data_IF_225822161864
#
_entry.id   IF_225822161864
#
_cell.length_a   1.000
_cell.length_b   1.000
_cell.length_c   1.000
_cell.angle_alpha   90.00
_cell.angle_beta   90.00
_cell.angle_gamma   90.00
#
_symmetry.space_group_name_H-M   'P 1'
#
loop_
_entity.id
_entity.type
_entity.pdbx_description
1 polymer ?
#
# COMPACT_ATOMS: atom_id res chain seq x y z
N UNK A 1 -70.76 -19.37 -49.26
CA UNK A 1 -69.53 -19.75 -48.32
C UNK A 1 -69.39 -18.54 -48.07
N UNK A 2 -69.85 -17.43 -47.69
CA UNK A 2 -69.82 -16.06 -47.35
C UNK A 2 -68.64 -15.57 -46.65
N UNK A 3 -67.48 -14.45 -46.46
CA UNK A 3 -66.37 -14.43 -45.92
C UNK A 3 -66.72 -13.89 -44.78
N UNK A 4 -66.40 -14.29 -43.64
CA UNK A 4 -66.59 -14.75 -42.06
C UNK A 4 -65.74 -13.54 -41.98
N UNK A 5 -65.86 -12.47 -41.30
CA UNK A 5 -65.67 -10.63 -41.41
C UNK A 5 -64.47 -11.32 -39.84
N UNK A 6 -63.51 -10.19 -39.95
CA UNK A 6 -62.57 -10.95 -38.85
C UNK A 6 -62.45 -9.94 -37.49
N UNK A 7 -63.17 -8.88 -37.76
CA UNK A 7 -63.52 -7.83 -36.92
C UNK A 7 -65.01 -8.42 -35.84
N UNK A 8 -65.48 -9.22 -36.25
CA UNK A 8 -66.25 -10.17 -34.74
C UNK A 8 -65.64 -11.63 -34.52
N UNK A 9 -63.90 -11.48 -34.73
CA UNK A 9 -63.95 -12.69 -33.51
C UNK A 9 -63.11 -11.78 -32.00
N UNK A 10 -63.22 -10.72 -32.00
CA UNK A 10 -62.06 -10.22 -30.91
C UNK A 10 -62.91 -9.79 -29.62
N UNK A 11 -64.69 -10.01 -29.72
CA UNK A 11 -65.11 -9.46 -28.68
C UNK A 11 -65.69 -10.87 -27.74
N UNK A 12 -65.14 -11.44 -27.89
CA UNK A 12 -65.97 -12.80 -27.24
C UNK A 12 -64.89 -13.58 -25.99
N UNK A 13 -63.55 -12.97 -25.91
CA UNK A 13 -62.79 -13.52 -24.66
C UNK A 13 -62.18 -12.61 -23.92
N UNK A 14 -63.06 -11.28 -23.50
CA UNK A 14 -63.02 -10.70 -22.05
C UNK A 14 -63.92 -9.88 -21.19
N UNK A 15 -65.01 -11.20 -21.28
CA UNK A 15 -66.00 -10.57 -20.16
C UNK A 15 -65.71 -11.34 -18.74
N UNK A 16 -65.01 -12.37 -18.39
CA UNK A 16 -64.74 -12.92 -17.25
C UNK A 16 -63.21 -13.55 -16.99
N UNK A 17 -62.53 -12.01 -16.70
CA UNK A 17 -61.11 -11.76 -16.26
C UNK A 17 -61.76 -11.47 -14.60
N UNK A 18 -61.85 -12.10 -13.73
CA UNK A 18 -61.51 -11.76 -12.51
C UNK A 18 -59.93 -10.85 -12.39
N UNK A 19 -60.08 -9.84 -11.76
CA UNK A 19 -58.56 -8.87 -11.65
C UNK A 19 -58.25 -9.88 -10.77
N UNK A 20 -57.03 -10.44 -10.71
CA UNK A 20 -55.92 -10.78 -9.83
C UNK A 20 -55.54 -9.33 -10.03
N UNK A 21 -55.72 -8.51 -8.49
CA UNK A 21 -55.16 -7.49 -7.89
C UNK A 21 -53.65 -7.99 -8.37
N UNK A 22 -52.47 -7.95 -9.37
CA UNK A 22 -51.47 -7.59 -9.13
C UNK A 22 -50.70 -7.27 -8.08
N UNK A 23 -50.28 -8.33 -7.40
CA UNK A 23 -49.62 -7.50 -6.13
C UNK A 23 -49.07 -6.65 -6.12
N UNK A 24 -49.21 -5.17 -5.45
CA UNK A 24 -48.68 -4.04 -5.17
C UNK A 24 -46.63 -4.49 -5.23
N UNK A 25 -45.99 -4.25 -6.43
CA UNK A 25 -44.70 -4.98 -6.25
C UNK A 25 -44.17 -4.11 -5.12
N UNK A 26 -43.87 -4.74 -4.61
CA UNK A 26 -42.97 -3.99 -3.00
C UNK A 26 -41.82 -2.95 -3.18
N UNK A 27 -42.16 -1.80 -2.78
CA UNK A 27 -41.49 -0.89 -3.43
C UNK A 27 -40.14 -0.72 -2.40
N UNK A 28 -39.15 -0.82 -3.82
CA UNK A 28 -37.63 -1.50 -2.86
C UNK A 28 -37.32 0.26 -2.27
N UNK A 29 -37.17 0.20 -0.67
CA UNK A 29 -36.47 1.60 -0.52
C UNK A 29 -35.39 2.03 -1.49
N UNK A 30 -34.84 3.52 -1.79
CA UNK A 30 -33.59 3.75 -2.34
C UNK A 30 -32.89 4.53 -1.17
N UNK A 31 -31.36 3.81 -1.28
CA UNK A 31 -31.13 5.29 -0.12
C UNK A 31 -30.88 6.86 -0.81
N UNK A 32 -30.80 7.38 0.03
CA UNK A 32 -30.95 9.09 -0.07
C UNK A 32 -29.10 8.63 -0.44
N UNK A 33 -29.15 9.59 -1.27
CA UNK A 33 -27.08 10.20 -1.85
C UNK A 33 -27.06 11.11 -1.05
N UNK A 34 -26.13 10.99 -0.34
CA UNK A 34 -25.14 11.93 0.60
C UNK A 34 -24.37 12.87 -0.39
N UNK A 35 -24.70 14.40 -0.17
CA UNK A 35 -23.21 15.06 -1.11
C UNK A 35 -22.77 15.58 0.01
N UNK A 36 -21.24 14.96 -0.44
CA UNK A 36 -20.37 15.56 0.72
C UNK A 36 -18.99 16.35 -0.48
N UNK A 37 -18.57 17.15 0.17
CA UNK A 37 -17.60 18.46 -0.03
C UNK A 37 -16.28 17.44 -0.62
N UNK A 38 -16.17 17.21 -1.51
CA UNK A 38 -14.99 16.63 -2.07
C UNK A 38 -13.92 17.49 -1.53
N UNK A 39 -12.46 16.60 -1.20
CA UNK A 39 -11.42 17.34 -1.03
C UNK A 39 -10.47 17.52 -2.49
N UNK A 40 -10.07 18.65 -2.33
CA UNK A 40 -9.01 18.61 -4.13
C UNK A 40 -8.87 17.51 -4.26
N UNK A 41 -8.94 16.51 -5.69
CA UNK A 41 -8.30 15.59 -6.11
C UNK A 41 -6.95 15.29 -6.22
N UNK A 42 -6.27 13.86 -5.67
CA UNK A 42 -4.83 13.97 -6.05
C UNK A 42 -4.49 14.61 -7.57
N UNK A 43 -3.17 14.36 -7.72
CA UNK A 43 -2.38 14.19 -9.15
C UNK A 43 -3.35 13.08 -10.01
N UNK A 44 -3.64 13.84 -11.14
CA UNK A 44 -4.82 12.93 -12.22
C UNK A 44 -4.15 11.39 -12.68
N UNK A 45 -4.64 10.39 -12.35
CA UNK A 45 -4.35 8.91 -13.05
C UNK A 45 -3.97 8.80 -14.20
N UNK A 46 -2.63 8.63 -14.91
CA UNK A 46 -2.44 8.35 -16.29
C UNK A 46 -3.32 7.06 -16.74
N UNK A 47 -3.99 6.57 -17.59
CA UNK A 47 -4.26 5.53 -17.85
C UNK A 47 -3.63 4.77 -18.73
N UNK A 48 -2.92 3.49 -18.48
CA UNK A 48 -1.99 2.73 -19.73
C UNK A 48 -2.29 2.39 -20.64
N UNK A 49 -2.15 2.21 -21.90
CA UNK A 49 -2.47 1.48 -22.60
C UNK A 49 -2.64 0.25 -22.77
N UNK A 50 -2.11 -0.48 -22.00
CA UNK A 50 -2.36 -2.14 -21.37
C UNK A 50 -3.12 -2.32 -19.57
N UNK A 51 -3.98 -3.21 -19.99
CA UNK A 51 -4.80 -3.70 -18.74
C UNK A 51 -4.05 -3.55 -17.21
N UNK A 52 -4.47 -2.97 -16.72
CA UNK A 52 -3.65 -2.60 -15.26
C UNK A 52 -3.52 -3.97 -14.52
N UNK A 53 -2.30 -4.57 -14.38
CA UNK A 53 -1.94 -5.91 -13.76
C UNK A 53 -1.45 -5.54 -12.53
N UNK A 54 -2.36 -5.48 -11.56
CA UNK A 54 -2.34 -5.34 -9.71
C UNK A 54 -2.22 -6.64 -9.07
N UNK A 55 -0.97 -7.03 -8.62
CA UNK A 55 -1.62 -8.19 -7.60
C UNK A 55 -1.63 -7.52 -5.90
N UNK A 56 -0.90 -6.72 -6.09
CA UNK A 56 -1.08 -5.90 -4.68
C UNK A 56 -1.95 -4.78 -4.14
N UNK A 57 -3.15 -5.07 -4.08
CA UNK A 57 -4.56 -3.87 -4.04
C UNK A 57 -4.61 -3.72 -2.41
N UNK A 58 -3.74 -4.35 -1.42
CA UNK A 58 -3.89 -3.88 0.10
C UNK A 58 -1.97 -3.64 0.17
N UNK A 59 -1.36 -2.83 -0.22
CA UNK A 59 0.05 -2.07 0.08
C UNK A 59 0.04 -0.92 1.30
N UNK A 60 -1.17 -1.29 1.76
CA UNK A 60 -1.32 -0.12 2.51
C UNK A 60 -0.85 -1.03 4.02
N UNK A 61 0.54 -0.89 3.65
CA UNK A 61 1.05 -1.24 5.39
C UNK A 61 -0.07 -0.24 6.01
N UNK A 62 -0.61 -0.43 7.09
CA UNK A 62 -1.20 -0.15 8.17
C UNK A 62 -0.49 1.25 8.98
N UNK A 63 -0.62 2.32 7.87
CA UNK A 63 0.12 3.53 8.19
C UNK A 63 -0.84 4.07 9.62
N UNK A 64 -0.13 4.35 10.61
CA UNK A 64 -0.83 4.19 12.39
C UNK A 64 -1.19 5.94 11.34
N UNK A 65 -2.73 6.18 11.65
CA UNK A 65 -2.75 7.72 11.24
C UNK A 65 -3.35 8.21 12.78
N UNK A 66 -2.70 9.15 12.38
CA UNK A 66 -2.37 10.11 13.60
C UNK A 66 -3.98 11.30 13.96
N UNK A 67 -4.62 10.71 15.28
CA UNK A 67 -5.88 11.21 15.61
C UNK A 67 -5.73 12.96 16.39
N UNK A 68 -6.49 13.43 16.06
CA UNK A 68 -6.87 14.83 16.60
C UNK A 68 -6.13 15.30 17.68
N UNK A 69 -6.12 14.36 19.23
CA UNK A 69 -5.52 14.35 20.00
C UNK A 69 -3.83 13.99 20.04
N UNK A 70 -3.34 13.68 18.36
CA UNK A 70 -2.02 13.28 18.71
C UNK A 70 -1.43 14.45 17.72
N UNK A 71 -2.45 15.19 16.77
CA UNK A 71 -2.00 16.12 16.14
C UNK A 71 -1.98 17.34 17.01
N UNK A 72 -2.70 17.58 18.23
CA UNK A 72 -2.84 18.27 19.24
C UNK A 72 -1.36 18.49 20.15
N UNK A 73 -1.05 17.09 20.46
CA UNK A 73 0.32 17.28 20.98
C UNK A 73 1.23 17.41 20.32
N UNK A 74 1.41 16.75 18.55
CA UNK A 74 2.39 17.44 18.18
C UNK A 74 2.91 18.56 17.70
N UNK A 75 1.47 19.45 17.40
CA UNK A 75 1.69 20.78 17.30
C UNK A 75 1.83 21.74 18.52
N UNK A 76 1.60 21.15 19.82
CA UNK A 76 1.92 21.96 21.04
C UNK A 76 3.30 21.89 21.13
N UNK A 77 4.06 20.46 21.60
CA UNK A 77 5.31 20.17 22.11
C UNK A 77 6.66 20.22 21.01
N UNK A 78 6.13 20.14 19.76
CA UNK A 78 6.70 20.20 18.56
C UNK A 78 7.85 19.50 18.72
N UNK A 79 7.26 17.90 18.88
CA UNK A 79 8.80 17.30 18.87
C UNK A 79 9.89 17.36 17.45
N UNK A 80 11.14 17.41 17.36
CA UNK A 80 12.36 17.77 16.37
C UNK A 80 11.79 16.58 14.83
N UNK A 81 11.51 15.91 15.13
CA UNK A 81 11.18 14.98 14.56
C UNK A 81 10.00 14.93 13.74
N UNK A 82 10.02 15.18 12.13
CA UNK A 82 9.14 15.04 11.01
C UNK A 82 7.79 14.27 11.26
N UNK A 83 6.37 14.83 11.09
CA UNK A 83 5.26 14.05 11.23
C UNK A 83 4.92 12.39 10.71
N UNK A 84 6.14 11.99 9.46
CA UNK A 84 5.97 11.10 8.77
C UNK A 84 6.56 9.64 9.95
N UNK A 85 7.49 10.39 10.29
CA UNK A 85 8.50 9.66 11.35
C UNK A 85 7.46 9.08 12.29
N UNK A 86 7.30 10.37 13.11
CA UNK A 86 6.44 10.10 14.56
C UNK A 86 5.07 8.72 14.00
N UNK A 87 4.44 8.93 12.77
CA UNK A 87 3.25 8.18 12.86
C UNK A 87 4.09 6.90 12.13
N UNK A 88 5.22 6.77 11.71
CA UNK A 88 6.19 5.14 11.51
C UNK A 88 6.65 4.71 12.97
N UNK A 89 7.18 5.33 13.63
CA UNK A 89 7.38 4.73 15.65
C UNK A 89 6.07 3.93 15.76
N UNK A 90 5.10 5.09 15.65
CA UNK A 90 4.41 4.59 16.90
C UNK A 90 3.53 3.41 16.08
N UNK A 91 3.28 3.66 14.88
CA UNK A 91 3.05 2.09 13.66
C UNK A 91 3.79 0.88 13.76
N UNK A 92 5.10 1.05 14.22
CA UNK A 92 5.97 0.07 14.22
C UNK A 92 5.54 -0.51 15.95
N UNK A 93 5.29 0.37 16.65
CA UNK A 93 5.12 0.42 18.01
C UNK A 93 3.86 -0.59 18.48
N UNK A 94 3.16 -0.29 17.67
CA UNK A 94 1.36 -0.89 17.79
C UNK A 94 1.58 -2.04 16.94
N UNK A 95 2.25 -2.62 16.20
CA UNK A 95 2.86 -3.49 15.39
C UNK A 95 3.09 -4.51 16.19
N UNK A 96 4.38 -4.15 16.55
CA UNK A 96 5.00 -5.27 17.93
C UNK A 96 4.35 -5.51 18.98
N UNK A 97 3.49 -4.61 19.20
CA UNK A 97 2.86 -5.10 20.46
C UNK A 97 1.82 -6.09 20.26
N UNK A 98 1.55 -6.29 19.11
CA UNK A 98 0.99 -7.45 18.67
C UNK A 98 -0.95 -7.46 18.99
N UNK A 99 -1.39 -5.77 19.14
CA UNK A 99 -2.58 -5.73 20.59
C UNK A 99 -2.69 -6.34 21.69
N UNK A 100 -1.66 -5.84 22.17
CA UNK A 100 -1.26 -6.94 24.18
C UNK A 100 -0.75 -5.70 24.74
N UNK A 101 0.01 -6.28 25.74
CA UNK A 101 0.60 -5.07 26.38
C UNK A 101 1.98 -4.18 25.83
N UNK A 102 1.89 -3.20 25.89
CA UNK A 102 3.28 -2.53 25.27
C UNK A 102 4.56 -2.77 25.87
N UNK A 103 5.37 -2.51 24.45
CA UNK A 103 6.64 -2.73 24.49
C UNK A 103 7.31 -2.27 25.46
N UNK A 104 8.81 -2.79 25.60
CA UNK A 104 9.78 -2.22 26.90
C UNK A 104 10.34 -1.21 26.10
N UNK A 105 11.04 -0.09 26.37
CA UNK A 105 11.37 1.27 26.24
C UNK A 105 12.95 0.87 25.47
N UNK A 106 13.71 -0.02 25.35
CA UNK A 106 14.62 -0.80 24.99
C UNK A 106 14.39 -1.10 23.75
N UNK A 107 13.14 -1.97 23.42
CA UNK A 107 13.04 -3.04 22.03
C UNK A 107 12.11 -1.72 21.62
N UNK A 108 11.96 -0.58 21.99
CA UNK A 108 11.06 0.72 21.05
C UNK A 108 12.25 1.09 20.34
N UNK A 109 12.90 1.51 21.27
CA UNK A 109 14.20 2.36 21.01
C UNK A 109 14.94 1.59 19.67
N UNK A 110 15.12 -0.02 19.41
CA UNK A 110 15.94 -0.78 18.80
C UNK A 110 15.46 -0.61 17.75
N UNK A 111 14.40 0.08 17.44
CA UNK A 111 13.54 0.07 15.92
C UNK A 111 13.97 1.18 15.39
N UNK A 112 14.35 2.22 16.32
CA UNK A 112 14.56 3.71 15.58
C UNK A 112 16.56 4.16 15.19
N UNK A 113 16.18 4.56 14.29
CA UNK A 113 18.06 4.64 13.64
C UNK A 113 18.76 5.88 14.82
N UNK A 114 19.92 5.85 14.91
CA UNK A 114 20.50 6.35 16.13
C UNK A 114 20.64 7.76 16.07
N UNK A 115 20.01 8.29 15.22
CA UNK A 115 19.86 10.10 15.26
C UNK A 115 19.05 10.99 15.72
N UNK A 116 18.25 10.41 16.36
CA UNK A 116 17.38 11.12 17.45
C UNK A 116 16.70 10.58 18.32
N UNK A 117 17.95 9.93 19.20
CA UNK A 117 17.30 9.09 20.52
C UNK A 117 16.28 9.87 21.72
N UNK A 118 17.13 11.42 21.97
CA UNK A 118 16.06 12.01 22.85
C UNK A 118 14.70 12.34 22.49
N UNK A 119 14.27 12.48 21.03
CA UNK A 119 12.92 12.85 20.70
C UNK A 119 11.96 11.74 20.37
N UNK A 120 12.79 10.46 20.14
CA UNK A 120 11.91 9.13 20.26
C UNK A 120 11.82 9.03 21.68
N UNK A 121 12.08 8.94 22.05
CA UNK A 121 12.14 8.51 23.58
C UNK A 121 11.02 9.74 24.26
N UNK A 122 10.92 10.61 24.00
CA UNK A 122 9.78 11.64 24.62
C UNK A 122 8.04 11.22 23.80
N UNK A 123 8.33 10.40 22.55
CA UNK A 123 7.44 10.36 21.62
C UNK A 123 6.60 8.91 22.44
N UNK A 124 7.96 8.08 22.71
CA UNK A 124 7.64 6.85 23.29
C UNK A 124 6.96 6.74 24.32
N UNK A 125 7.53 7.58 25.44
CA UNK A 125 6.40 7.94 26.58
C UNK A 125 5.39 8.93 26.27
N UNK A 126 5.14 9.61 25.62
CA UNK A 126 3.60 9.74 25.18
C UNK A 126 2.71 8.43 24.36
N UNK A 127 3.48 7.56 24.01
CA UNK A 127 2.61 6.92 23.02
C UNK A 127 2.05 5.74 24.79
N UNK A 128 3.18 5.40 25.24
CA UNK A 128 2.93 4.37 26.52
C UNK A 128 2.11 5.24 27.57
N UNK A 129 2.12 5.93 28.01
CA UNK A 129 0.91 7.12 28.57
C UNK A 129 -0.65 7.39 27.77
N UNK A 130 -0.60 7.18 26.83
CA UNK A 130 -1.52 7.04 25.82
C UNK A 130 -2.29 5.92 26.16
N UNK A 131 -1.67 4.70 25.48
CA UNK A 131 -1.84 3.33 25.48
C UNK A 131 -2.80 3.04 27.06
N UNK A 132 -1.59 3.60 28.20
CA UNK A 132 -1.76 3.26 29.38
C UNK A 132 -3.38 3.63 29.93
N UNK A 133 -3.52 4.91 29.59
CA UNK A 133 -5.04 5.55 29.75
C UNK A 133 -6.14 4.92 28.78
N UNK A 134 -6.02 4.50 27.65
CA UNK A 134 -6.49 3.49 27.07
C UNK A 134 -7.13 2.25 27.43
N UNK A 135 -5.90 1.62 28.12
CA UNK A 135 -5.83 0.14 28.69
C UNK A 135 -6.17 -0.98 27.03
N UNK A 136 -6.23 -0.71 26.14
CA UNK A 136 -6.25 -0.91 24.94
C UNK A 136 -4.93 -0.47 23.80
N UNK A 137 -4.72 -1.29 22.81
CA UNK A 137 -3.81 -0.30 21.86
C UNK A 137 -4.58 0.62 21.17
N UNK A 138 -3.94 1.32 20.38
CA UNK A 138 -4.33 2.76 19.94
C UNK A 138 -5.08 2.39 18.56
N UNK A 139 -4.60 1.41 17.96
CA UNK A 139 -5.13 0.99 16.88
C UNK A 139 -5.97 0.05 16.87
N UNK A 140 -7.24 0.69 16.72
CA UNK A 140 -8.51 -0.23 16.97
C UNK A 140 -8.41 -1.98 15.81
N UNK A 141 -7.87 -3.04 16.12
CA UNK A 141 -8.43 -3.88 15.53
C UNK A 141 -9.79 -4.32 14.83
N UNK A 142 -9.73 -5.62 13.88
CA UNK A 142 -11.03 -5.97 13.69
C UNK A 142 -10.97 -6.55 15.31
N UNK A 143 -12.63 -6.79 16.00
CA UNK A 143 -13.01 -7.95 16.88
C UNK A 143 -12.92 -9.68 16.46
N UNK A 144 -11.75 -10.31 17.07
CA UNK A 144 -11.03 -11.44 16.07
C UNK A 144 -12.07 -12.56 17.03
N UNK A 145 -12.77 -13.20 16.43
CA UNK A 145 -13.33 -14.45 16.89
C UNK A 145 -12.31 -15.24 17.79
N UNK A 146 -12.42 -15.59 19.38
CA UNK A 146 -12.06 -16.43 19.64
C UNK A 146 -12.16 -17.53 19.57
N UNK A 147 -13.65 -17.82 20.00
CA UNK A 147 -14.64 -19.33 19.90
C UNK A 147 -15.51 -19.04 19.31
N UNK A 148 -16.51 -20.18 18.78
CA UNK A 148 -17.97 -20.32 17.77
C UNK A 148 -18.86 -19.57 18.51
N UNK A 149 -18.47 -19.83 19.89
CA UNK A 149 -19.67 -19.68 20.86
C UNK A 149 -20.57 -18.21 21.14
N UNK A 150 -19.06 -17.47 21.07
CA UNK A 150 -19.14 -16.02 21.47
C UNK A 150 -20.20 -15.29 20.50
N UNK A 151 -20.94 -14.27 21.05
CA UNK A 151 -21.81 -14.19 21.14
C UNK A 151 -22.19 -12.46 20.55
N UNK A 152 -20.78 -12.29 20.67
CA UNK A 152 -20.51 -10.74 20.17
C UNK A 152 -20.69 -10.66 18.61
N UNK A 153 -21.95 -9.77 18.35
CA UNK A 153 -22.07 -9.38 16.87
C UNK A 153 -20.97 -7.87 16.40
N UNK A 154 -20.15 -7.77 16.76
CA UNK A 154 -19.07 -7.17 16.40
C UNK A 154 -17.87 -7.77 15.62
N UNK A 155 -17.92 -9.18 15.78
CA UNK A 155 -16.87 -10.26 14.97
C UNK A 155 -16.75 -10.52 13.81
N UNK A 156 -15.68 -10.20 13.15
CA UNK A 156 -15.60 -10.75 11.74
C UNK A 156 -14.33 -11.24 11.53
N UNK A 157 -14.76 -12.02 10.15
CA UNK A 157 -13.38 -12.96 9.56
C UNK A 157 -13.44 -14.26 10.31
N UNK A 158 -14.38 -14.93 10.94
CA UNK A 158 -14.43 -16.15 11.40
C UNK A 158 -14.11 -17.17 10.70
N UNK A 159 -12.72 -18.07 11.57
CA UNK A 159 -12.10 -19.16 10.65
C UNK A 159 -13.16 -20.31 10.68
N UNK A 160 -13.85 -21.08 9.40
CA UNK A 160 -14.77 -22.28 9.72
C UNK A 160 -13.86 -23.15 10.14
N UNK A 161 -14.74 -24.13 10.81
CA UNK A 161 -14.64 -25.91 11.16
C UNK A 161 -13.79 -26.22 9.67
N UNK A 162 -12.65 -26.88 9.54
CA UNK A 162 -12.08 -27.48 8.33
C UNK A 162 -11.52 -26.75 7.48
N UNK A 163 -10.85 -25.44 7.68
CA UNK A 163 -9.60 -24.93 7.31
C UNK A 163 -8.51 -25.24 7.51
N UNK A 164 -8.31 -26.10 7.75
CA UNK A 164 -6.91 -26.77 8.78
C UNK A 164 -5.90 -27.36 7.53
N UNK A 165 -4.91 -27.01 6.76
CA UNK A 165 -4.29 -28.07 5.94
C UNK A 165 -4.06 -29.67 6.97
N UNK A 166 -4.52 -30.79 6.82
CA UNK A 166 -3.94 -31.64 6.74
C UNK A 166 -2.46 -32.17 6.32
N UNK A 167 -1.74 -32.55 7.08
CA UNK A 167 -0.46 -33.11 6.39
C UNK A 167 -0.76 -34.37 6.19
N UNK A 168 0.05 -34.99 5.04
CA UNK A 168 -0.19 -35.80 4.13
C UNK A 168 1.09 -36.74 4.39
N UNK A 169 0.76 -38.36 4.82
CA UNK A 169 1.99 -39.19 5.21
C UNK A 169 2.64 -39.72 4.30
N UNK A 170 3.00 -39.22 2.75
CA UNK A 170 3.30 -39.56 2.19
C UNK A 170 4.82 -39.34 1.03
N UNK A 171 5.61 -39.96 1.60
CA UNK A 171 7.18 -39.60 1.32
C UNK A 171 7.74 -39.18 -0.12
N UNK A 172 7.34 -40.30 -0.87
CA UNK A 172 7.45 -39.93 -2.33
C UNK A 172 7.17 -38.78 -3.02
N UNK A 173 6.27 -38.05 -2.64
CA UNK A 173 5.55 -36.74 -3.70
C UNK A 173 6.62 -35.56 -2.45
N UNK A 174 7.09 -35.59 -1.39
CA UNK A 174 8.02 -34.99 -1.21
C UNK A 174 9.44 -34.29 -1.36
N UNK A 175 9.77 -35.46 -2.36
CA UNK A 175 11.74 -35.12 -3.47
C UNK A 175 10.87 -34.75 -4.43
N UNK A 176 10.02 -34.87 -5.08
CA UNK A 176 9.36 -34.17 -6.74
C UNK A 176 9.10 -32.72 -6.15
N UNK A 177 8.31 -32.59 -5.04
CA UNK A 177 7.63 -30.95 -4.36
C UNK A 177 9.12 -30.35 -3.90
N UNK A 178 10.27 -30.73 -3.63
CA UNK A 178 11.33 -30.47 -2.90
C UNK A 178 12.40 -29.48 -4.65
N UNK A 179 12.52 -30.83 -5.52
CA UNK A 179 13.02 -30.46 -6.55
C UNK A 179 12.24 -28.85 -7.88
N UNK A 180 11.00 -29.42 -7.44
CA UNK A 180 10.06 -28.29 -7.89
C UNK A 180 10.38 -26.71 -7.29
N UNK A 181 10.32 -26.84 -6.10
CA UNK A 181 10.42 -25.71 -5.58
C UNK A 181 11.63 -25.22 -5.45
N UNK A 182 12.77 -25.82 -5.13
CA UNK A 182 13.97 -25.91 -6.07
C UNK A 182 14.05 -24.65 -6.88
N UNK A 183 13.85 -25.65 -8.39
CA UNK A 183 14.06 -24.99 -9.56
C UNK A 183 13.02 -23.52 -9.31
N UNK A 184 11.99 -23.48 -8.90
CA UNK A 184 11.16 -22.35 -8.61
C UNK A 184 12.04 -21.28 -8.06
N UNK A 185 12.53 -21.67 -6.76
CA UNK A 185 13.78 -20.91 -6.35
C UNK A 185 14.70 -19.80 -7.20
N UNK A 186 15.85 -20.93 -7.98
CA UNK A 186 16.62 -20.33 -9.08
C UNK A 186 15.73 -19.91 -9.68
N UNK A 187 14.43 -19.80 -10.72
CA UNK A 187 14.25 -19.01 -11.90
C UNK A 187 13.51 -17.77 -11.22
N UNK A 188 13.27 -17.30 -9.39
CA UNK A 188 12.91 -16.35 -8.92
C UNK A 188 13.80 -15.57 -8.72
N UNK A 189 15.58 -15.80 -8.49
CA UNK A 189 16.61 -15.36 -8.14
C UNK A 189 17.20 -14.71 -10.04
N UNK A 190 16.77 -15.58 -10.56
CA UNK A 190 16.91 -15.19 -12.01
C UNK A 190 16.17 -14.19 -12.79
N UNK A 191 15.03 -14.34 -12.12
CA UNK A 191 13.90 -13.26 -12.58
C UNK A 191 14.25 -11.78 -11.04
N UNK A 192 14.82 -11.92 -10.13
CA UNK A 192 15.58 -11.09 -9.86
C UNK A 192 16.40 -10.03 -10.19
N UNK A 193 17.75 -11.10 -10.41
CA UNK A 193 18.66 -10.24 -11.67
C UNK A 193 18.65 -9.59 -12.30
N UNK A 194 17.34 -9.59 -13.40
CA UNK A 194 17.39 -9.30 -14.51
C UNK A 194 16.56 -7.96 -14.12
N UNK A 195 15.36 -8.08 -12.57
CA UNK A 195 14.84 -6.88 -12.47
C UNK A 195 15.91 -5.93 -11.50
N UNK A 196 17.09 -6.23 -11.17
CA UNK A 196 17.84 -5.33 -10.79
C UNK A 196 18.62 -4.86 -11.69
N UNK A 197 18.95 -5.51 -12.97
CA UNK A 197 19.46 -5.16 -13.73
C UNK A 197 18.94 -3.93 -14.78
N UNK A 198 17.23 -4.34 -14.86
CA UNK A 198 16.53 -3.15 -15.53
C UNK A 198 16.35 -2.07 -14.42
N UNK A 199 16.18 -2.24 -13.15
CA UNK A 199 16.51 -1.11 -11.96
C UNK A 199 17.92 -0.40 -12.15
N UNK A 200 18.53 -0.97 -12.07
CA UNK A 200 19.93 -0.02 -12.51
C UNK A 200 20.21 0.35 -13.83
N UNK A 201 20.12 0.21 -14.99
CA UNK A 201 19.67 0.76 -16.25
C UNK A 201 18.65 2.37 -16.03
N UNK A 202 17.81 1.85 -15.47
CA UNK A 202 16.80 3.10 -15.25
C UNK A 202 17.59 4.34 -14.65
N UNK A 203 17.90 3.80 -13.39
CA UNK A 203 18.62 4.61 -12.68
C UNK A 203 19.62 5.39 -13.38
N UNK A 204 20.52 4.55 -13.84
CA UNK A 204 21.74 5.21 -14.44
C UNK A 204 21.28 6.54 -15.70
N UNK A 205 20.23 5.90 -16.12
CA UNK A 205 19.23 6.78 -17.70
C UNK A 205 19.05 8.40 -16.59
N UNK A 206 18.06 7.95 -15.75
CA UNK A 206 17.83 9.03 -14.91
C UNK A 206 19.10 10.41 -14.24
N UNK A 207 20.45 9.42 -13.84
CA UNK A 207 21.09 10.53 -13.42
C UNK A 207 21.60 10.71 -15.27
N UNK A 208 21.88 10.55 -15.45
CA UNK A 208 22.29 11.46 -17.34
C UNK A 208 21.65 12.30 -17.41
N UNK A 209 20.37 12.19 -17.44
CA UNK A 209 19.19 12.91 -17.80
C UNK A 209 19.16 14.20 -16.59
N UNK A 210 19.65 13.87 -15.17
CA UNK A 210 19.90 15.01 -14.51
C UNK A 210 21.16 15.75 -14.64
N UNK A 211 22.45 15.44 -14.95
CA UNK A 211 23.44 15.63 -15.85
C UNK A 211 23.13 16.46 -16.75
N UNK A 212 22.56 16.40 -17.48
CA UNK A 212 22.40 17.29 -19.09
C UNK A 212 21.22 18.40 -18.57
N UNK A 213 20.56 18.01 -17.71
CA UNK A 213 19.95 19.08 -17.47
C UNK A 213 20.63 20.28 -16.75
N UNK A 214 21.42 19.43 -15.35
CA UNK A 214 22.53 20.68 -14.61
C UNK A 214 23.61 21.37 -15.69
N UNK A 215 24.30 20.80 -16.29
CA UNK A 215 24.81 21.48 -17.72
C UNK A 215 24.24 22.46 -17.99
N UNK A 216 23.05 21.79 -18.99
CA UNK A 216 22.66 23.07 -19.59
C UNK A 216 21.77 24.16 -18.73
N UNK A 217 21.19 24.45 -17.40
CA UNK A 217 21.42 25.49 -16.51
C UNK A 217 22.60 26.26 -16.37
N UNK A 218 23.42 25.41 -16.20
CA UNK A 218 25.07 26.01 -15.82
C UNK A 218 25.62 26.89 -16.76
N UNK A 219 25.20 26.03 -18.19
CA UNK A 219 26.10 27.10 -19.31
C UNK A 219 25.10 28.10 -19.42
N UNK A 220 23.46 28.11 -19.40
CA UNK A 220 22.78 29.40 -19.05
C UNK A 220 23.17 30.25 -18.37
N UNK A 221 23.19 29.65 -17.35
CA UNK A 221 24.03 30.72 -15.88
C UNK A 221 25.30 31.20 -16.34
N UNK A 222 26.00 31.02 -17.02
CA UNK A 222 27.25 31.87 -17.06
C UNK A 222 27.42 32.62 -18.93
N UNK A 223 25.93 32.38 -19.03
CA UNK A 223 25.51 32.72 -20.49
C UNK A 223 25.31 34.24 -20.31
N UNK A 224 24.14 34.37 -18.91
CA UNK A 224 23.60 35.36 -18.74
C UNK A 224 23.68 36.30 -17.29
N UNK A 225 25.10 35.24 -17.09
CA UNK A 225 25.80 36.10 -15.29
C UNK A 225 24.56 35.56 -14.47
N UNK A 226 23.50 34.74 -14.54
CA UNK A 226 22.61 35.03 -13.34
C UNK A 226 23.45 33.65 -12.62
N UNK A 227 23.47 34.10 -10.74
CA UNK A 227 23.60 33.49 -10.08
C UNK A 227 23.11 31.82 -9.92
N UNK A 228 23.23 30.50 -10.54
CA UNK A 228 22.86 29.32 -9.89
C UNK A 228 22.71 28.87 -9.31
N UNK A 229 22.02 28.92 -7.99
CA UNK A 229 21.64 28.03 -6.92
C UNK A 229 20.92 26.64 -7.19
N UNK A 230 21.94 25.58 -7.18
CA UNK A 230 21.65 24.11 -7.68
C UNK A 230 21.05 23.99 -6.22
N UNK A 231 19.96 22.98 -6.04
CA UNK A 231 19.76 22.23 -4.41
C UNK A 231 20.37 21.15 -4.71
N UNK A 232 20.73 21.32 -3.77
CA UNK A 232 22.46 20.33 -3.45
C UNK A 232 22.06 19.31 -3.78
N UNK A 233 22.93 18.48 -4.59
CA UNK A 233 23.09 17.38 -4.99
C UNK A 233 23.37 16.07 -3.60
N UNK A 234 24.39 16.69 -2.55
CA UNK A 234 24.25 16.18 -1.51
C UNK A 234 22.80 16.25 -0.66
N UNK A 235 21.76 17.11 -0.41
CA UNK A 235 20.47 17.05 -0.19
C UNK A 235 19.84 15.85 -0.39
N UNK A 236 20.07 15.92 -2.00
CA UNK A 236 19.04 14.63 -2.85
C UNK A 236 19.66 12.99 -2.47
N UNK A 237 21.27 13.14 -2.16
CA UNK A 237 21.60 11.30 -1.52
C UNK A 237 21.30 11.21 0.00
N UNK A 238 20.97 12.90 0.42
CA UNK A 238 20.90 12.65 1.94
C UNK A 238 19.21 12.60 2.66
N UNK A 239 18.42 12.87 1.19
CA UNK A 239 16.83 12.74 1.49
C UNK A 239 16.47 11.40 1.66
N UNK A 240 17.13 10.17 1.39
CA UNK A 240 16.81 8.66 1.10
C UNK A 240 15.52 8.58 0.02
N UNK A 241 15.89 9.28 -0.54
CA UNK A 241 14.77 8.86 -1.92
C UNK A 241 15.60 7.91 -2.98
N UNK A 242 16.26 7.87 -2.30
CA UNK A 242 17.23 6.28 -3.05
C UNK A 242 17.36 5.21 -1.86
N UNK A 243 17.02 4.19 -2.16
CA UNK A 243 16.92 3.26 -0.90
C UNK A 243 18.62 3.40 -0.16
N UNK A 244 18.06 3.27 1.23
CA UNK A 244 19.51 3.18 1.77
C UNK A 244 20.51 2.47 1.99
N UNK A 245 20.58 0.89 1.28
CA UNK A 245 20.91 0.25 0.72
C UNK A 245 21.74 0.58 -0.26
N UNK A 246 21.91 1.51 -1.43
CA UNK A 246 22.51 1.68 -2.04
C UNK A 246 23.54 2.86 -1.45
N UNK A 247 24.06 3.35 -0.48
CA UNK A 247 24.52 4.52 0.65
C UNK A 247 25.50 3.61 -0.17
N UNK A 248 26.66 4.59 -0.75
CA UNK A 248 28.20 4.10 -0.88
C UNK A 248 28.84 3.60 -2.16
N UNK A 249 28.39 4.00 -3.32
CA UNK A 249 29.43 3.15 -4.52
C UNK A 249 29.51 4.25 -5.74
N UNK A 250 30.74 4.52 -5.40
CA UNK A 250 31.27 5.64 -5.84
C UNK A 250 30.82 5.80 -7.94
N UNK A 251 30.66 6.75 -8.55
CA UNK A 251 30.66 6.82 -9.98
C UNK A 251 31.11 5.78 -10.68
N UNK A 252 32.26 5.03 -10.06
CA UNK A 252 33.29 4.11 -10.99
C UNK A 252 32.96 2.78 -10.81
N UNK A 253 32.28 2.69 -9.78
CA UNK A 253 31.83 1.25 -8.67
C UNK A 253 30.30 1.23 -9.77
N UNK A 254 29.76 2.27 -10.08
CA UNK A 254 28.56 2.21 -11.22
C UNK A 254 28.90 1.45 -12.15
N UNK A 255 30.08 2.47 -12.95
CA UNK A 255 30.71 2.33 -14.51
C UNK A 255 31.35 0.78 -14.55
N UNK A 256 32.00 0.41 -12.84
CA UNK A 256 32.16 -1.17 -13.14
C UNK A 256 31.09 -2.28 -13.27
N UNK A 257 30.10 -1.75 -12.74
CA UNK A 257 29.12 -2.64 -12.96
C UNK A 257 28.15 -2.74 -14.28
N UNK A 258 27.90 -1.02 -14.80
CA UNK A 258 27.97 -1.32 -16.01
C UNK A 258 28.71 -2.24 -17.15
N UNK A 259 30.21 -2.00 -16.63
CA UNK A 259 31.04 -2.60 -17.69
C UNK A 259 30.71 -4.01 -18.33
N UNK A 260 30.58 -4.53 -17.03
CA UNK A 260 29.92 -6.12 -16.43
C UNK A 260 28.77 -6.71 -16.94
N UNK A 261 27.39 -5.67 -17.30
CA UNK A 261 26.54 -5.59 -17.67
C UNK A 261 26.28 -6.52 -19.46
N UNK A 262 25.65 -7.59 -19.38
CA UNK A 262 25.12 -8.24 -20.58
C UNK A 262 24.96 -6.79 -21.33
N UNK A 263 25.40 -7.33 -22.59
CA UNK A 263 25.20 -6.01 -24.03
C UNK A 263 23.56 -5.76 -24.11
N UNK A 264 23.38 -6.61 -24.02
CA UNK A 264 21.40 -6.39 -24.11
C UNK A 264 20.62 -5.45 -22.85
N UNK A 265 21.36 -5.24 -22.02
CA UNK A 265 21.28 -4.30 -21.24
C UNK A 265 21.99 -2.91 -20.70
N UNK A 266 23.19 -2.57 -22.06
CA UNK A 266 23.72 -1.30 -22.08
C UNK A 266 22.71 -0.50 -22.60
N UNK A 267 23.08 0.70 -22.27
CA UNK A 267 21.91 1.77 -23.01
C UNK A 267 23.13 1.85 -23.88
N UNK A 268 22.27 2.03 -25.32
CA UNK A 268 22.97 2.26 -26.74
C UNK A 268 22.95 4.28 -26.57
#
# INVERSE_FOLDING_TARGET
>A
MDPIDPDKALDVCFSDSTYHKVPHLATFPIPESLIVDQPPLPKPFTLPDFYIKTKNLSNHYIKYEPSNHDLNYYNTEKPEIHLRNFEKFIGIWEKSSNLNKAISKDKALSFCNFQDKTSVEEIYEYWLTRRNKLGFPLTRGFWKSQDRTDENLGKVFCKRKGGKMKLRNIKEREVEGKFKIQRFYCNLEECKEILIWVLRRELIKFYILKLIVMEFDYKRSEKFQIKYSHPDFEQMIRSGCVDQSFKYRSLDTYLNHYAKMPPAFKIN
#
